data_IF_165398880521
#
_entry.id   IF_165398880521
#
_cell.length_a   1.000
_cell.length_b   1.000
_cell.length_c   1.000
_cell.angle_alpha   90.00
_cell.angle_beta   90.00
_cell.angle_gamma   90.00
#
_symmetry.space_group_name_H-M   'P 1'
#
loop_
_entity.id
_entity.type
_entity.pdbx_description
1 polymer ?
#
# COMPACT_ATOMS: atom_id res chain seq x y z
N UNK A 1 -18.82 -7.54 14.91
CA UNK A 1 -19.06 -6.15 16.37
C UNK A 1 -19.11 -4.97 15.43
N UNK A 2 -20.28 -4.31 15.44
CA UNK A 2 -20.32 -2.88 15.03
C UNK A 2 -19.37 -2.21 16.14
N UNK A 3 -18.44 -1.49 16.43
CA UNK A 3 -18.05 -0.70 17.80
C UNK A 3 -19.42 0.44 18.23
N UNK A 4 -20.21 -0.50 19.02
CA UNK A 4 -21.25 0.52 19.86
C UNK A 4 -20.78 1.26 20.90
N UNK A 5 -20.64 1.93 20.86
CA UNK A 5 -20.18 3.58 21.49
C UNK A 5 -19.00 4.22 21.31
N UNK A 6 -19.60 5.26 20.38
CA UNK A 6 -18.89 6.52 20.28
C UNK A 6 -19.52 7.66 19.19
N UNK A 7 -20.78 7.98 19.73
CA UNK A 7 -21.28 9.26 18.20
C UNK A 7 -21.12 10.47 18.69
N UNK A 8 -19.48 10.37 19.33
CA UNK A 8 -19.14 11.79 19.38
C UNK A 8 -17.79 12.15 18.40
N UNK A 9 -17.24 11.46 17.81
CA UNK A 9 -15.77 11.57 17.30
C UNK A 9 -15.98 11.54 15.85
N UNK A 10 -17.11 10.94 15.49
CA UNK A 10 -17.40 11.22 13.59
C UNK A 10 -17.15 12.40 12.96
N UNK A 11 -17.40 13.43 13.76
CA UNK A 11 -17.29 14.88 13.04
C UNK A 11 -15.58 15.22 13.32
N UNK A 12 -15.14 15.42 14.45
CA UNK A 12 -13.78 15.11 14.86
C UNK A 12 -12.89 14.52 13.55
N UNK A 13 -13.04 13.22 13.76
CA UNK A 13 -12.47 11.79 12.50
C UNK A 13 -12.63 12.48 11.29
N UNK A 14 -13.60 13.46 10.71
CA UNK A 14 -14.17 13.98 9.04
C UNK A 14 -13.23 14.59 9.20
N UNK A 15 -13.09 15.88 10.19
CA UNK A 15 -11.98 16.87 9.89
C UNK A 15 -11.13 16.68 10.05
N UNK A 16 -10.26 15.62 11.28
CA UNK A 16 -8.63 15.35 11.09
C UNK A 16 -8.27 14.62 9.50
N UNK A 17 -9.60 13.53 9.33
CA UNK A 17 -9.18 12.80 7.94
C UNK A 17 -8.92 13.98 6.90
N UNK A 18 -10.50 15.01 6.60
CA UNK A 18 -10.36 15.76 5.81
C UNK A 18 -8.79 16.70 5.66
N UNK A 19 -8.90 17.23 7.01
CA UNK A 19 -7.17 17.98 7.12
C UNK A 19 -5.99 17.12 6.67
N UNK A 20 -5.80 15.22 6.97
CA UNK A 20 -4.78 14.94 6.57
C UNK A 20 -5.03 14.90 4.95
N UNK A 21 -5.98 14.70 4.41
CA UNK A 21 -5.99 14.94 3.43
C UNK A 21 -5.77 16.50 2.32
N UNK A 22 -6.52 17.27 2.57
CA UNK A 22 -5.89 18.55 2.29
C UNK A 22 -4.76 18.94 2.88
N UNK A 23 -3.67 18.89 4.17
CA UNK A 23 -2.64 19.26 4.91
C UNK A 23 -2.21 18.40 3.89
N UNK A 24 -2.06 17.00 3.72
CA UNK A 24 -1.82 16.31 2.39
C UNK A 24 -1.51 16.74 1.06
N UNK A 25 -2.49 17.07 0.88
CA UNK A 25 -2.62 17.83 -0.61
C UNK A 25 -1.83 18.56 -0.92
N UNK A 26 -1.48 19.69 0.31
CA UNK A 26 -1.37 21.59 0.20
C UNK A 26 0.54 21.30 0.47
N UNK A 27 0.75 20.17 1.38
CA UNK A 27 2.41 19.46 1.77
C UNK A 27 2.60 18.49 0.76
N UNK A 28 2.15 18.00 -0.16
CA UNK A 28 2.43 17.50 -1.29
C UNK A 28 2.39 18.65 -2.87
N UNK A 29 1.79 19.20 -2.35
CA UNK A 29 1.91 20.80 -3.82
C UNK A 29 3.46 21.14 -3.69
N UNK A 30 3.72 21.23 -2.25
CA UNK A 30 5.18 21.93 -1.85
C UNK A 30 5.96 20.82 -2.32
N UNK A 31 5.81 19.70 -1.73
CA UNK A 31 7.24 18.86 -1.82
C UNK A 31 7.13 18.61 -3.39
N UNK A 32 5.98 18.43 -4.29
CA UNK A 32 6.22 18.34 -5.68
C UNK A 32 6.98 19.62 -6.37
N UNK A 33 7.40 20.85 -5.65
CA UNK A 33 7.67 21.60 -5.98
C UNK A 33 9.49 21.49 -5.95
N UNK A 34 9.62 21.11 -4.73
CA UNK A 34 10.68 21.56 -4.26
C UNK A 34 11.70 19.95 -4.97
N UNK A 35 10.53 18.62 -5.34
CA UNK A 35 11.71 17.62 -5.50
C UNK A 35 11.59 16.88 -7.09
N UNK A 36 10.92 18.01 -8.17
CA UNK A 36 10.89 17.92 -9.52
C UNK A 36 12.36 18.54 -9.83
N UNK A 37 13.12 19.19 -9.05
CA UNK A 37 14.44 19.78 -9.30
C UNK A 37 15.34 18.30 -9.03
N UNK A 38 15.03 17.68 -8.40
CA UNK A 38 15.81 16.27 -7.78
C UNK A 38 15.97 14.97 -8.56
N UNK A 39 14.89 15.01 -9.98
CA UNK A 39 15.38 14.30 -10.94
C UNK A 39 16.08 13.73 -11.91
N UNK A 40 16.87 15.49 -11.58
CA UNK A 40 18.39 14.95 -12.89
C UNK A 40 19.90 14.07 -12.60
N UNK A 41 19.49 13.09 -11.54
CA UNK A 41 20.65 12.80 -11.12
C UNK A 41 20.83 11.21 -10.39
N UNK A 42 20.48 10.38 -10.48
CA UNK A 42 20.25 9.28 -10.32
C UNK A 42 20.26 7.79 -11.62
N UNK A 43 21.32 7.71 -12.33
CA UNK A 43 21.26 6.78 -12.60
C UNK A 43 21.44 5.63 -11.69
N UNK A 44 20.80 4.91 -11.49
CA UNK A 44 20.49 3.88 -10.39
C UNK A 44 20.25 2.43 -11.26
N UNK A 45 21.66 1.28 -11.16
CA UNK A 45 21.92 0.34 -11.95
C UNK A 45 21.04 -0.54 -11.71
N UNK A 46 20.09 -1.16 -13.26
CA UNK A 46 19.49 -2.01 -13.54
C UNK A 46 20.11 -3.54 -12.28
N UNK A 47 19.66 -3.67 -11.20
CA UNK A 47 20.33 -4.57 -10.55
C UNK A 47 19.37 -5.99 -10.95
N UNK A 48 20.43 -6.97 -11.53
CA UNK A 48 19.88 -8.01 -11.95
C UNK A 48 18.82 -8.95 -11.09
N UNK A 49 17.57 -9.45 -11.38
CA UNK A 49 16.74 -9.89 -10.34
C UNK A 49 16.91 -11.44 -10.03
N UNK A 50 16.88 -11.49 -8.88
CA UNK A 50 17.47 -13.14 -8.14
C UNK A 50 16.36 -14.17 -8.65
N UNK A 51 15.09 -13.14 -8.45
CA UNK A 51 13.63 -14.31 -9.28
C UNK A 51 13.93 -13.80 -10.58
N UNK A 52 13.52 -14.27 -11.74
CA UNK A 52 13.78 -14.17 -13.21
C UNK A 52 12.07 -13.85 -13.30
N UNK A 53 11.55 -13.31 -12.08
CA UNK A 53 10.30 -12.69 -12.58
C UNK A 53 10.07 -11.23 -12.26
N UNK A 54 9.67 -10.31 -13.24
CA UNK A 54 9.56 -8.73 -12.77
C UNK A 54 7.90 -8.88 -12.63
N UNK A 55 7.34 -7.90 -12.14
CA UNK A 55 5.82 -7.10 -11.87
C UNK A 55 6.10 -5.71 -12.51
N UNK A 56 4.99 -5.60 -13.03
CA UNK A 56 4.78 -3.99 -13.34
C UNK A 56 4.19 -3.12 -11.93
N UNK A 57 5.25 -2.11 -12.19
CA UNK A 57 5.25 -0.89 -10.44
C UNK A 57 3.34 -0.13 -11.34
N UNK A 58 3.55 0.06 -12.47
CA UNK A 58 2.17 1.06 -12.74
C UNK A 58 1.02 0.08 -12.14
N UNK A 59 0.58 -1.38 -12.80
CA UNK A 59 -0.30 -2.43 -11.93
C UNK A 59 -0.35 -2.51 -10.48
N UNK A 60 1.18 -2.72 -10.16
CA UNK A 60 0.57 -2.17 -8.65
C UNK A 60 0.78 -0.94 -7.96
N UNK A 61 0.85 0.04 -8.74
CA UNK A 61 0.13 1.32 -7.98
C UNK A 61 -1.28 1.37 -7.59
N UNK A 62 -2.16 0.92 -8.84
CA UNK A 62 -3.20 1.08 -9.40
C UNK A 62 -4.12 0.21 -8.28
N UNK A 63 -3.00 -1.43 -7.68
CA UNK A 63 -3.73 -1.69 -6.34
C UNK A 63 -3.65 -0.96 -5.38
N UNK A 64 -2.13 -0.33 -5.26
CA UNK A 64 -2.47 0.29 -3.85
C UNK A 64 -3.04 1.57 -3.80
N UNK A 65 -3.85 1.80 -4.57
CA UNK A 65 -5.26 2.83 -4.74
C UNK A 65 -6.54 2.01 -4.25
N UNK A 66 -6.78 1.26 -4.94
CA UNK A 66 -7.98 0.14 -4.38
C UNK A 66 -7.54 -0.18 -2.90
N UNK A 67 -6.81 -0.70 -2.49
CA UNK A 67 -6.67 -0.73 -1.26
C UNK A 67 -6.43 0.16 -0.17
N UNK A 68 -5.92 1.17 -0.52
CA UNK A 68 -6.14 2.37 0.26
C UNK A 68 -7.74 2.50 0.56
N UNK A 69 -8.14 2.60 -0.68
CA UNK A 69 -9.70 3.20 -0.50
C UNK A 69 -10.24 1.80 -0.37
N UNK A 70 -10.06 1.20 0.21
CA UNK A 70 -10.60 -0.16 0.93
C UNK A 70 -10.61 -0.13 2.68
N UNK A 71 -9.30 0.50 3.01
CA UNK A 71 -9.16 0.75 4.60
C UNK A 71 -9.62 1.98 4.66
N UNK A 72 -10.06 2.79 3.92
CA UNK A 72 -10.73 4.16 4.11
C UNK A 72 -12.03 3.92 4.45
N UNK A 73 -12.71 3.32 3.33
CA UNK A 73 -14.00 2.49 3.88
C UNK A 73 -14.58 1.72 4.49
N UNK A 74 -13.56 0.57 5.15
CA UNK A 74 -13.22 -0.03 6.54
C UNK A 74 -13.40 1.22 7.82
N UNK A 75 -12.72 2.13 7.91
CA UNK A 75 -12.84 2.85 9.03
C UNK A 75 -14.17 3.72 8.91
N UNK A 76 -14.79 4.49 7.67
CA UNK A 76 -16.12 4.76 8.13
C UNK A 76 -17.09 3.75 7.82
N UNK A 77 -16.95 2.83 7.46
CA UNK A 77 -17.90 1.55 7.57
C UNK A 77 -18.57 1.05 9.15
N UNK A 78 -17.16 0.91 9.25
CA UNK A 78 -16.79 -0.20 10.34
C UNK A 78 -16.86 -1.91 9.95
N UNK A 79 -17.00 -2.36 8.66
CA UNK A 79 -17.87 -3.56 8.13
C UNK A 79 -15.90 -4.38 7.98
N UNK A 80 -15.78 -5.03 9.47
CA UNK A 80 -14.65 -5.99 9.04
C UNK A 80 -14.61 -7.17 7.76
N UNK A 81 -15.66 -7.74 7.20
CA UNK A 81 -15.93 -8.11 6.19
C UNK A 81 -14.53 -7.16 4.86
N UNK A 82 -14.48 -6.09 4.92
CA UNK A 82 -13.14 -5.14 4.16
C UNK A 82 -12.52 -5.59 4.27
N UNK A 83 -12.13 -5.79 5.78
CA UNK A 83 -10.82 -5.74 6.23
C UNK A 83 -10.13 -7.51 5.39
N UNK A 84 -11.10 -8.47 6.13
CA UNK A 84 -11.15 -9.99 5.72
C UNK A 84 -10.97 -10.13 4.18
N UNK A 85 -11.29 -9.32 2.96
CA UNK A 85 -11.56 -9.63 1.58
C UNK A 85 -9.83 -8.77 1.24
N UNK A 86 -9.51 -8.24 2.02
CA UNK A 86 -8.12 -7.27 1.46
C UNK A 86 -7.27 -8.37 2.05
N UNK A 87 -7.50 -8.82 3.03
CA UNK A 87 -6.22 -10.17 3.59
C UNK A 87 -6.11 -10.96 2.50
N UNK A 88 -7.62 -11.63 2.15
CA UNK A 88 -7.33 -12.87 1.36
C UNK A 88 -6.67 -12.32 -0.26
N UNK A 89 -7.34 -11.10 -0.67
CA UNK A 89 -6.42 -10.29 -1.89
C UNK A 89 -5.37 -10.11 -1.76
N UNK A 90 -4.62 -9.57 -0.50
CA UNK A 90 -3.26 -10.24 -0.69
C UNK A 90 -2.20 -11.14 -0.43
N UNK A 91 -3.24 -12.47 0.19
CA UNK A 91 -2.61 -13.45 0.15
C UNK A 91 -2.83 -14.39 -1.20
N UNK A 92 -3.59 -14.22 -1.87
CA UNK A 92 -3.71 -14.90 -3.69
C UNK A 92 -2.64 -14.30 -4.19
N UNK A 93 -1.95 -12.47 -3.68
CA UNK A 93 -1.00 -12.20 -4.42
C UNK A 93 0.26 -12.61 -4.12
N UNK A 94 0.50 -13.15 -2.59
CA UNK A 94 1.45 -13.54 -2.07
C UNK A 94 1.82 -15.23 -2.91
N UNK A 95 0.94 -15.71 -2.76
CA UNK A 95 0.60 -17.24 -3.52
C UNK A 95 0.88 -17.04 -5.00
N UNK A 96 0.98 -16.11 -5.32
CA UNK A 96 1.31 -16.10 -6.85
C UNK A 96 -0.01 -16.11 -8.40
N UNK A 97 -0.93 -16.69 -7.37
CA UNK A 97 -2.48 -16.48 -8.29
C UNK A 97 -2.98 -15.50 -8.53
N UNK A 98 -2.09 -14.34 -9.39
CA UNK A 98 -2.21 -13.37 -9.48
C UNK A 98 -3.76 -13.05 -10.70
N UNK A 99 -3.91 -14.63 -11.60
CA UNK A 99 -5.43 -14.14 -11.99
C UNK A 99 -6.59 -14.24 -10.83
N UNK A 100 -6.38 -14.73 -9.99
CA UNK A 100 -7.40 -15.41 -8.99
C UNK A 100 -7.45 -13.99 -8.06
N UNK A 101 -6.91 -12.67 -8.26
CA UNK A 101 -6.79 -11.62 -7.21
C UNK A 101 -8.00 -10.42 -8.09
N UNK A 102 -9.31 -10.47 -7.54
CA UNK A 102 -9.98 -9.36 -8.32
C UNK A 102 -9.63 -7.71 -8.67
N UNK A 103 -8.95 -7.09 -7.68
CA UNK A 103 -8.20 -6.30 -7.59
C UNK A 103 -7.36 -6.19 -8.55
N UNK A 104 -6.00 -7.15 -8.81
CA UNK A 104 -5.15 -7.66 -9.80
C UNK A 104 -5.40 -7.35 -11.51
N UNK A 105 -6.86 -8.50 -11.55
CA UNK A 105 -7.16 -8.47 -13.26
C UNK A 105 -8.09 -6.80 -13.19
N UNK A 106 -8.89 -6.16 -12.07
CA UNK A 106 -9.11 -4.91 -12.14
C UNK A 106 -8.31 -3.76 -12.89
N UNK A 107 -7.00 -4.06 -12.06
CA UNK A 107 -5.56 -3.28 -11.86
C UNK A 107 -5.10 -3.10 -13.45
N UNK A 108 -5.16 -4.47 -13.92
CA UNK A 108 -4.41 -4.99 -15.34
C UNK A 108 -5.52 -4.37 -16.43
N UNK A 109 -6.90 -4.57 -15.94
CA UNK A 109 -7.78 -3.82 -17.52
C UNK A 109 -7.54 -2.51 -17.24
N UNK A 110 -7.62 -1.27 -16.02
CA UNK A 110 -7.74 -0.04 -16.35
C UNK A 110 -6.51 -0.36 -17.16
N UNK A 111 -4.97 -0.78 -16.83
CA UNK A 111 -3.76 -0.49 -17.16
C UNK A 111 -3.93 -0.31 -18.86
N UNK A 112 -4.61 -1.55 -19.26
CA UNK A 112 -4.80 -1.77 -20.87
C UNK A 112 -5.57 -0.75 -21.27
N UNK A 113 -6.86 -0.18 -20.81
CA UNK A 113 -7.30 0.55 -21.44
C UNK A 113 -7.01 2.04 -21.39
N UNK A 114 -6.18 2.47 -20.59
CA UNK A 114 -5.23 3.94 -20.27
C UNK A 114 -3.84 3.31 -20.95
N UNK A 115 -3.86 2.90 -21.40
CA UNK A 115 -2.56 2.55 -22.04
C UNK A 115 -1.39 3.00 -21.34
N UNK A 116 -1.22 3.31 -20.18
CA UNK A 116 -0.07 3.72 -18.86
C UNK A 116 1.06 3.06 -19.33
N UNK A 117 2.21 3.46 -18.97
CA UNK A 117 3.62 2.65 -19.51
C UNK A 117 3.65 1.77 -18.30
N UNK A 118 4.39 0.88 -18.99
CA UNK A 118 4.91 -0.45 -17.75
C UNK A 118 5.91 -0.39 -17.57
N UNK A 119 6.16 -0.03 -15.88
CA UNK A 119 7.65 -0.16 -15.63
C UNK A 119 7.85 -1.20 -14.41
N UNK A 120 9.05 -2.27 -14.95
CA UNK A 120 8.90 -3.68 -14.64
C UNK A 120 9.93 -3.35 -13.11
N UNK A 121 9.60 -3.63 -12.56
CA UNK A 121 10.33 -4.02 -11.17
C UNK A 121 10.58 -5.29 -10.52
N UNK A 122 11.39 -5.68 -9.51
CA UNK A 122 11.84 -7.08 -9.01
C UNK A 122 10.57 -7.77 -8.20
N UNK A 123 9.86 -8.76 -8.47
CA UNK A 123 8.48 -9.72 -8.23
C UNK A 123 9.19 -10.08 -6.70
N UNK A 124 10.45 -10.00 -6.08
CA UNK A 124 10.96 -10.20 -4.86
C UNK A 124 10.36 -9.23 -3.73
N UNK A 125 10.83 -7.90 -4.41
CA UNK A 125 10.58 -6.71 -3.64
C UNK A 125 8.99 -6.66 -3.48
N UNK A 126 8.49 -6.39 -4.20
CA UNK A 126 6.90 -6.59 -4.43
C UNK A 126 6.59 -7.63 -3.31
N UNK A 127 6.32 -8.87 -3.26
CA UNK A 127 6.14 -9.88 -2.65
C UNK A 127 6.23 -9.25 -1.25
N UNK A 128 7.50 -9.26 -0.64
CA UNK A 128 7.72 -8.32 0.58
C UNK A 128 6.65 -7.07 0.78
N UNK A 129 6.78 -6.06 0.12
CA UNK A 129 5.93 -5.31 0.33
C UNK A 129 4.16 -6.04 0.47
N UNK A 130 3.45 -6.78 -0.34
CA UNK A 130 2.69 -7.78 -0.12
C UNK A 130 2.54 -8.22 1.33
N UNK A 131 3.50 -9.06 2.04
CA UNK A 131 3.53 -9.33 3.32
C UNK A 131 3.31 -8.65 4.51
N UNK A 132 4.25 -7.09 4.32
CA UNK A 132 3.35 -6.39 4.79
C UNK A 132 2.79 -6.06 4.80
N UNK A 133 1.54 -5.47 3.85
CA UNK A 133 0.23 -5.19 3.51
C UNK A 133 -0.56 -6.62 4.48
N UNK A 134 -0.27 -7.74 4.13
CA UNK A 134 -0.86 -8.57 5.23
C UNK A 134 -0.59 -8.44 6.40
N UNK A 135 0.68 -7.73 7.22
CA UNK A 135 0.85 -7.73 8.59
C UNK A 135 0.02 -6.77 9.02
N UNK A 136 -0.37 -5.37 8.37
CA UNK A 136 -0.78 -4.44 8.90
C UNK A 136 -2.39 -4.78 8.81
N UNK A 137 -3.20 -5.10 7.48
CA UNK A 137 -4.36 -5.38 7.36
C UNK A 137 -4.88 -6.48 8.78
N UNK A 138 -4.26 -7.61 8.95
CA UNK A 138 -4.72 -8.92 10.02
C UNK A 138 -4.17 -8.19 10.98
N UNK A 139 -3.52 -7.41 11.30
CA UNK A 139 -3.10 -6.58 12.93
C UNK A 139 -4.76 -5.71 12.95
N UNK A 140 -4.99 -4.68 12.04
CA UNK A 140 -6.10 -4.33 11.89
C UNK A 140 -7.42 -4.92 12.34
N UNK A 141 -7.55 -5.81 11.77
CA UNK A 141 -8.84 -6.72 11.67
C UNK A 141 -8.54 -8.07 12.98
N UNK A 142 -7.51 -8.03 13.59
CA UNK A 142 -7.02 -8.78 15.31
C UNK A 142 -7.17 -7.51 15.97
N UNK A 143 -7.20 -6.42 16.17
CA UNK A 143 -7.12 -5.15 17.27
C UNK A 143 -8.77 -4.47 17.35
N UNK A 144 -9.58 -4.92 16.14
CA UNK A 144 -10.72 -4.58 15.89
C UNK A 144 -11.47 -5.76 16.71
N UNK A 145 -11.05 -7.07 16.60
CA UNK A 145 -11.43 -8.28 17.34
C UNK A 145 -11.16 -7.92 18.75
N UNK A 146 -10.15 -7.54 18.97
CA UNK A 146 -10.15 -7.11 20.68
C UNK A 146 -10.77 -6.31 21.25
N UNK A 147 -11.25 -5.36 20.41
CA UNK A 147 -12.42 -3.80 20.47
C UNK A 147 -11.21 -2.53 20.77
N UNK A 148 -9.98 -2.98 20.14
CA UNK A 148 -9.49 -1.76 20.60
C UNK A 148 -8.90 -0.95 19.82
N UNK A 149 -9.66 0.24 19.82
CA UNK A 149 -9.98 1.42 19.08
C UNK A 149 -9.32 1.99 18.54
N UNK A 150 -8.19 2.44 19.62
CA UNK A 150 -6.71 3.29 19.41
C UNK A 150 -5.95 2.87 18.91
N UNK A 151 -6.14 1.42 18.99
CA UNK A 151 -4.83 0.54 18.27
C UNK A 151 -5.18 0.61 16.36
N UNK A 152 -6.35 -0.01 16.44
CA UNK A 152 -6.73 0.15 14.96
C UNK A 152 -6.59 1.07 13.95
N UNK A 153 -6.60 2.46 14.93
CA UNK A 153 -6.57 3.83 14.15
C UNK A 153 -4.82 4.14 14.16
N UNK A 154 -4.04 3.80 14.74
CA UNK A 154 -2.93 3.88 15.07
C UNK A 154 -2.32 3.15 13.75
N UNK A 155 -2.67 1.93 13.52
CA UNK A 155 -1.95 0.99 12.61
C UNK A 155 -2.36 1.94 10.73
N UNK A 156 -3.68 2.09 10.83
CA UNK A 156 -4.40 2.68 9.59
C UNK A 156 -3.58 3.71 9.28
N UNK A 157 -3.48 4.60 10.63
CA UNK A 157 -2.55 6.05 9.45
C UNK A 157 -1.28 5.83 9.11
N UNK A 158 -0.40 4.39 9.95
CA UNK A 158 0.81 4.43 9.48
C UNK A 158 0.50 3.62 8.09
N UNK A 159 -0.21 2.39 7.79
CA UNK A 159 -0.68 2.20 6.55
C UNK A 159 -0.90 2.81 5.74
N UNK A 160 -1.58 4.29 5.55
CA UNK A 160 -2.13 4.83 4.78
C UNK A 160 -1.01 5.99 4.57
N UNK A 161 -0.30 6.23 5.28
CA UNK A 161 0.79 6.88 5.14
C UNK A 161 1.86 6.36 4.57
N UNK A 162 2.36 5.16 4.66
CA UNK A 162 3.04 4.17 3.51
C UNK A 162 2.43 4.19 2.42
N UNK A 163 0.93 3.74 2.21
CA UNK A 163 0.76 3.98 0.82
C UNK A 163 0.65 4.73 -0.08
N UNK A 164 0.59 6.25 0.45
CA UNK A 164 0.95 7.18 -0.34
C UNK A 164 1.89 7.78 -0.30
N UNK A 165 2.64 7.26 0.46
CA UNK A 165 4.28 7.48 -0.17
C UNK A 165 4.42 6.90 -1.03
N UNK A 166 3.99 5.34 -1.58
CA UNK A 166 4.37 4.47 -2.37
C UNK A 166 3.37 4.83 -3.50
N UNK A 167 2.49 5.40 -3.52
CA UNK A 167 1.59 5.91 -4.59
C UNK A 167 2.27 7.43 -5.43
N UNK A 168 2.14 8.37 -4.59
CA UNK A 168 2.20 9.52 -4.97
C UNK A 168 4.13 9.81 -5.66
N UNK A 169 5.17 9.28 -4.36
CA UNK A 169 6.66 9.47 -4.64
C UNK A 169 7.34 8.13 -5.58
N UNK A 170 6.46 6.77 -5.43
CA UNK A 170 7.56 5.85 -5.51
C UNK A 170 8.27 5.49 -4.82
N UNK A 171 7.92 6.09 -3.54
CA UNK A 171 8.85 5.38 -2.62
C UNK A 171 8.15 4.26 -1.81
N UNK A 172 8.52 2.91 -2.10
CA UNK A 172 8.12 1.76 -1.31
C UNK A 172 9.13 1.76 -0.21
N UNK A 173 8.52 1.82 0.89
CA UNK A 173 9.61 1.64 2.19
C UNK A 173 10.36 0.02 2.41
N UNK A 174 9.14 -1.02 1.87
CA UNK A 174 9.37 -2.03 2.10
C UNK A 174 9.91 -2.80 0.92
N UNK A 175 9.79 -1.80 -0.50
CA UNK A 175 11.11 -2.09 -1.45
C UNK A 175 12.46 -1.99 -1.22
N UNK A 176 12.39 -1.05 -0.59
CA UNK A 176 13.54 0.07 -0.51
C UNK A 176 14.59 -0.76 0.83
N UNK A 177 13.82 -1.66 2.18
CA UNK A 177 14.09 -2.75 2.86
C UNK A 177 14.92 -3.83 2.20
N UNK A 178 14.36 -4.58 1.44
CA UNK A 178 14.41 -5.79 0.31
C UNK A 178 15.95 -5.36 -0.39
N UNK A 179 16.00 -4.26 -0.56
CA UNK A 179 17.29 -3.56 -1.62
C UNK A 179 18.24 -3.48 -0.30
N UNK A 180 18.04 -2.90 0.48
CA UNK A 180 18.84 -2.98 1.87
C UNK A 180 19.56 -4.21 2.50
N UNK A 181 18.42 -5.45 2.65
CA UNK A 181 18.82 -6.52 3.12
C UNK A 181 19.46 -7.00 2.02
N UNK A 182 18.98 -7.02 0.88
CA UNK A 182 20.03 -7.78 -0.35
C UNK A 182 21.27 -7.45 -0.23
N UNK A 183 21.65 -6.00 0.22
CA UNK A 183 23.20 -5.81 0.26
C UNK A 183 24.11 -6.26 1.73
N UNK A 184 23.31 -6.25 2.08
CA UNK A 184 23.83 -7.09 3.81
C UNK A 184 23.97 -8.34 3.24
N UNK A 185 23.45 -8.86 3.15
CA UNK A 185 23.34 -10.94 3.14
C UNK A 185 23.25 -11.42 1.74
N UNK A 186 24.00 -11.69 0.68
CA UNK A 186 23.81 -11.45 -0.41
C UNK A 186 23.21 -13.12 -0.60
N UNK A 187 23.82 -13.99 0.58
CA UNK A 187 23.89 -15.51 0.38
C UNK A 187 22.71 -15.84 1.19
N UNK A 188 21.24 -15.51 1.40
CA UNK A 188 20.40 -15.69 1.85
C UNK A 188 19.30 -16.12 1.56
N UNK A 189 19.26 -15.73 -0.03
CA UNK A 189 18.26 -15.63 -1.18
C UNK A 189 18.32 -17.07 -1.98
N UNK A 190 19.24 -17.65 -2.06
CA UNK A 190 19.43 -18.85 -3.02
C UNK A 190 18.30 -20.00 -2.73
#
# INVERSE_FOLDING_TARGET
MRFKGEKAPLFYFLLFYTLVILYGCLTIRKIYFTMAKKKKGSLMAQQCPLIFRQVDATVTRINTLFVMSGVIAYLVSGIVAILLFLTVDFALRLYGVKHLSPIQNVSLWIQRRLSLPSRMEDAGAKRLAALFGIGFVAAMALFHFLGIAWAVNAVAVIYLFCAALDLFFGYCIACKLYHWTKKIYPKGFE
#
